data_IF_717113364857
#
_entry.id   IF_717113364857
#
_cell.length_a   1.000
_cell.length_b   1.000
_cell.length_c   1.000
_cell.angle_alpha   90.00
_cell.angle_beta   90.00
_cell.angle_gamma   90.00
#
_symmetry.space_group_name_H-M   'P 1'
#
loop_
_entity.id
_entity.type
_entity.pdbx_description
1 polymer ?
#
# COMPACT_ATOMS: atom_id res chain seq x y z
N UNK A 1 4.89 -23.14 9.05
CA UNK A 1 4.19 -22.38 7.99
C UNK A 1 5.58 -21.44 7.67
N UNK A 2 6.13 -21.51 6.63
CA UNK A 2 7.17 -20.68 5.82
C UNK A 2 6.77 -20.16 4.92
N UNK A 3 7.48 -19.02 4.88
CA UNK A 3 7.50 -18.19 4.07
C UNK A 3 6.58 -18.40 2.99
N UNK A 4 6.63 -19.19 1.77
CA UNK A 4 5.83 -19.56 0.83
C UNK A 4 4.90 -19.94 1.02
N UNK A 5 4.48 -20.83 2.12
CA UNK A 5 3.15 -20.65 2.16
C UNK A 5 2.34 -19.85 2.79
N UNK A 6 2.96 -18.73 3.70
CA UNK A 6 2.18 -17.17 3.86
C UNK A 6 1.78 -16.82 2.57
N UNK A 7 2.69 -16.74 1.64
CA UNK A 7 2.79 -16.03 -0.16
C UNK A 7 1.70 -16.68 -1.07
N UNK A 8 1.84 -18.22 -0.50
CA UNK A 8 0.79 -18.71 -1.52
C UNK A 8 -1.14 -18.83 -0.55
N UNK A 9 -0.92 -18.73 0.61
CA UNK A 9 -2.41 -18.13 1.23
C UNK A 9 -3.00 -17.15 0.84
N UNK A 10 -1.77 -15.59 1.18
CA UNK A 10 -2.35 -14.63 0.06
C UNK A 10 -2.79 -14.83 -0.87
N UNK A 11 -2.35 -15.21 -1.94
CA UNK A 11 -2.22 -15.13 -3.66
C UNK A 11 -3.68 -16.12 -3.78
N UNK A 12 -3.87 -16.96 -3.02
CA UNK A 12 -5.32 -18.15 -2.85
C UNK A 12 -6.37 -17.33 -2.69
N UNK A 13 -6.05 -16.65 -1.49
CA UNK A 13 -7.15 -16.23 -0.55
C UNK A 13 -7.26 -14.59 -0.63
N UNK A 14 -6.67 -14.17 -1.58
CA UNK A 14 -6.63 -12.75 -2.27
C UNK A 14 -6.89 -11.83 -0.84
N UNK A 15 -5.37 -11.88 -0.69
CA UNK A 15 -5.01 -11.54 1.17
C UNK A 15 -5.00 -11.94 2.34
N UNK A 16 -5.36 -13.29 2.40
CA UNK A 16 -5.32 -13.73 3.68
C UNK A 16 -6.34 -13.97 5.03
N UNK A 17 -6.77 -13.84 6.06
CA UNK A 17 -7.45 -13.95 6.86
C UNK A 17 -8.34 -12.59 6.91
N UNK A 18 -7.93 -11.72 6.13
CA UNK A 18 -8.49 -10.52 6.14
C UNK A 18 -9.33 -10.07 5.16
N UNK A 19 -10.74 -9.93 4.64
CA UNK A 19 -11.36 -9.47 4.01
C UNK A 19 -11.24 -7.89 3.42
N UNK A 20 -10.36 -7.58 2.88
CA UNK A 20 -10.12 -6.06 2.34
C UNK A 20 -10.55 -5.80 0.93
N UNK A 21 -11.52 -6.23 0.92
CA UNK A 21 -12.77 -6.04 -0.27
C UNK A 21 -13.02 -4.81 0.18
N UNK A 22 -12.82 -3.69 -1.04
CA UNK A 22 -13.74 -2.50 -0.85
C UNK A 22 -12.37 -1.82 -0.37
N UNK A 23 -11.57 -1.49 0.04
CA UNK A 23 -10.54 -1.03 0.74
C UNK A 23 -9.37 -0.95 -0.27
N UNK A 24 -9.09 0.65 0.25
CA UNK A 24 -7.71 0.99 -0.89
C UNK A 24 -6.60 1.95 0.09
N UNK A 25 -5.42 1.51 -0.47
CA UNK A 25 -4.41 2.11 0.31
C UNK A 25 -4.13 3.20 -0.29
N UNK A 26 -3.31 4.33 0.44
CA UNK A 26 -2.48 5.25 -0.42
C UNK A 26 -1.11 4.39 0.36
N UNK A 27 -0.06 4.05 -0.72
CA UNK A 27 1.56 4.32 -0.55
C UNK A 27 1.95 5.12 -1.21
N UNK A 28 3.85 5.53 -0.66
CA UNK A 28 4.51 5.75 -1.69
C UNK A 28 5.60 6.75 -1.05
N UNK A 29 6.11 7.02 -1.48
CA UNK A 29 7.48 7.80 -0.86
C UNK A 29 7.56 9.15 -1.29
N UNK A 30 7.25 9.61 0.30
CA UNK A 30 7.58 11.07 0.49
C UNK A 30 8.20 11.87 -0.07
N UNK A 31 9.80 11.28 0.11
CA UNK A 31 10.79 12.17 -0.35
C UNK A 31 10.73 12.41 -1.64
N UNK A 32 10.45 11.53 -2.43
CA UNK A 32 10.12 11.50 -3.82
C UNK A 32 8.86 12.33 -4.00
N UNK A 33 8.07 12.18 -3.42
CA UNK A 33 6.86 12.69 -3.98
C UNK A 33 6.05 12.11 -4.91
N UNK A 34 6.42 10.83 -4.78
CA UNK A 34 5.44 9.35 -5.19
C UNK A 34 4.51 8.74 -4.77
N UNK A 35 3.52 9.05 -5.18
CA UNK A 35 2.40 8.24 -4.19
C UNK A 35 1.25 7.36 -5.62
N UNK A 36 0.88 6.30 -4.66
CA UNK A 36 -0.02 5.13 -5.32
C UNK A 36 -1.19 4.80 -4.41
N UNK A 37 -2.39 4.72 -5.37
CA UNK A 37 -3.55 4.42 -4.82
C UNK A 37 -4.18 3.19 -5.15
N UNK A 38 -4.12 2.00 -4.43
CA UNK A 38 -4.19 0.55 -5.36
C UNK A 38 -4.96 0.22 -3.88
N UNK A 39 -5.81 -1.13 -4.15
CA UNK A 39 -6.07 -1.88 -3.49
C UNK A 39 -5.84 -2.92 -2.44
N UNK A 40 -6.38 -2.83 -1.15
CA UNK A 40 -5.53 -3.17 -0.27
C UNK A 40 -4.93 -4.62 -0.69
N UNK A 41 -5.71 -5.50 -0.89
CA UNK A 41 -5.20 -6.24 -1.53
C UNK A 41 -4.27 -6.83 -2.82
N UNK A 42 -4.20 -5.68 -3.38
CA UNK A 42 -2.73 -5.36 -4.19
C UNK A 42 -1.55 -4.97 -3.28
N UNK A 43 -1.97 -4.03 -1.99
CA UNK A 43 -1.13 -3.56 -1.92
C UNK A 43 -0.10 -4.80 -0.64
N UNK A 44 -0.84 -5.95 -0.17
CA UNK A 44 -0.35 -7.04 0.28
C UNK A 44 0.36 -7.79 -0.56
N UNK A 45 -0.18 -7.91 -2.04
CA UNK A 45 0.91 -9.47 -2.93
C UNK A 45 1.91 -8.17 -3.12
N UNK A 46 1.86 -6.83 -3.22
CA UNK A 46 3.58 -6.33 -3.85
C UNK A 46 4.20 -6.49 -2.53
N UNK A 47 3.85 -5.84 -1.39
CA UNK A 47 4.63 -6.05 -0.38
C UNK A 47 5.44 -7.48 0.18
N UNK A 48 4.33 -8.81 -0.50
CA UNK A 48 5.36 -10.15 -0.07
C UNK A 48 5.81 -10.45 -1.22
N UNK A 49 5.92 -9.69 -2.42
CA UNK A 49 6.86 -9.99 -3.46
C UNK A 49 8.34 -9.44 -3.16
N UNK A 50 8.21 -8.42 -2.89
CA UNK A 50 9.23 -7.05 -2.49
C UNK A 50 10.05 -7.60 -1.29
N UNK A 51 9.36 -8.28 -0.17
CA UNK A 51 10.17 -9.40 0.74
C UNK A 51 10.94 -10.54 -0.03
N UNK A 52 9.79 -11.01 -0.62
CA UNK A 52 10.40 -12.12 -1.40
C UNK A 52 11.79 -12.11 -2.10
N UNK A 53 11.80 -10.92 -2.93
CA UNK A 53 13.16 -10.87 -4.15
C UNK A 53 13.96 -9.84 -3.23
N UNK A 54 13.67 -9.58 -1.88
CA UNK A 54 14.29 -8.41 -1.35
C UNK A 54 15.25 -7.14 -2.19
N UNK A 55 13.84 -6.97 -2.51
CA UNK A 55 13.67 -5.16 -3.59
C UNK A 55 13.74 -4.27 -1.98
N UNK A 56 14.24 -3.46 -2.01
CA UNK A 56 13.71 -1.83 -1.31
C UNK A 56 13.16 -1.08 -2.60
N UNK A 57 12.08 -0.74 -2.10
CA UNK A 57 11.07 0.01 -2.61
C UNK A 57 11.25 1.52 -2.20
N UNK A 58 11.06 1.84 -1.22
CA UNK A 58 11.26 2.85 -0.23
C UNK A 58 10.02 3.40 -0.16
N UNK A 59 8.94 2.57 -0.69
CA UNK A 59 7.17 2.83 -0.24
C UNK A 59 6.98 2.93 1.03
N UNK A 60 6.21 3.04 1.79
CA UNK A 60 5.06 3.32 2.90
C UNK A 60 3.85 3.47 2.59
N UNK A 61 3.57 3.10 3.68
CA UNK A 61 1.60 2.69 3.79
C UNK A 61 1.24 4.05 4.49
N UNK A 62 0.95 4.84 3.58
CA UNK A 62 0.28 6.30 4.67
C UNK A 62 -1.12 6.19 4.79
N UNK A 63 -2.04 5.67 4.81
CA UNK A 63 -3.33 5.27 5.00
C UNK A 63 -4.16 3.98 4.37
N UNK A 64 -4.99 3.81 5.26
CA UNK A 64 -5.98 2.57 4.30
C UNK A 64 -7.68 3.39 4.33
N UNK A 65 -8.32 3.70 3.82
CA UNK A 65 -9.42 4.03 3.36
C UNK A 65 -10.77 3.00 2.73
N UNK A 66 -11.96 3.41 2.98
CA UNK A 66 -12.95 2.66 2.27
C UNK A 66 -13.34 2.73 0.99
N UNK A 67 -12.88 4.33 0.45
CA UNK A 67 -12.96 4.67 -0.96
C UNK A 67 -11.65 5.23 -0.71
N UNK A 68 -11.73 5.25 -2.86
CA UNK A 68 -9.86 5.66 -3.29
C UNK A 68 -10.47 7.82 -3.12
N UNK A 69 -11.69 8.09 -3.51
CA UNK A 69 -11.74 9.67 -3.17
C UNK A 69 -11.42 9.91 -2.28
N UNK A 70 -11.24 9.46 -0.68
CA UNK A 70 -10.54 9.67 0.46
C UNK A 70 -8.87 9.41 0.74
N UNK A 71 -8.37 8.73 -0.10
CA UNK A 71 -7.29 8.32 -0.28
C UNK A 71 -6.37 9.43 -1.15
N UNK A 72 -7.19 9.72 -1.79
CA UNK A 72 -6.86 10.86 -3.28
C UNK A 72 -6.97 12.04 -1.92
N UNK A 73 -7.70 12.59 -1.63
CA UNK A 73 -7.94 13.80 -0.76
C UNK A 73 -6.50 13.56 0.19
N UNK A 74 -6.83 12.69 1.13
CA UNK A 74 -5.33 12.70 2.20
C UNK A 74 -4.03 12.69 0.73
N UNK A 75 -3.38 12.62 0.14
CA UNK A 75 -2.75 12.46 -0.83
C UNK A 75 -2.32 13.87 -1.00
N UNK A 76 -3.20 14.72 -1.55
CA UNK A 76 -3.71 16.16 -2.09
C UNK A 76 -3.08 16.84 -0.72
N UNK A 77 -4.00 16.76 0.58
CA UNK A 77 -3.19 16.89 1.77
C UNK A 77 -1.63 17.22 1.88
N UNK A 78 -1.19 15.80 1.89
CA UNK A 78 0.23 15.52 2.35
C UNK A 78 0.85 16.24 1.28
N UNK A 79 0.61 16.71 -0.27
CA UNK A 79 1.24 17.19 -0.98
C UNK A 79 1.37 19.04 -0.56
N UNK A 80 0.03 19.56 -0.19
CA UNK A 80 -0.16 20.49 0.39
C UNK A 80 1.18 21.15 1.49
N UNK A 81 0.97 20.03 2.25
CA UNK A 81 1.84 20.24 3.64
C UNK A 81 3.41 20.28 3.39
N UNK A 82 3.76 19.46 2.58
CA UNK A 82 5.79 19.13 2.11
C UNK A 82 5.47 20.73 1.21
N UNK A 83 4.79 21.22 0.72
CA UNK A 83 4.72 21.75 -0.21
C UNK A 83 4.78 23.56 0.45
N UNK A 84 4.87 23.71 1.88
CA UNK A 84 4.65 24.77 2.29
C UNK A 84 5.86 24.98 3.31
N UNK A 85 6.80 24.08 3.29
CA UNK A 85 8.26 23.89 4.01
C UNK A 85 8.97 24.60 3.26
N UNK A 86 8.66 26.05 2.54
CA UNK A 86 9.97 26.92 1.49
C UNK A 86 9.82 28.15 2.69
#
# INVERSE_FOLDING_TARGET
>A
MNTDDIINNALSNGGGILNGSGLWVLEGNVNRNEFRIIPLKEAYIDGFMVFKFGIETGNIILGVFDKPEAAEYYRDWIRSVVRSED
#
